data_IF_936742248575
#
_entry.id   IF_936742248575
#
_cell.length_a   1.000
_cell.length_b   1.000
_cell.length_c   1.000
_cell.angle_alpha   90.00
_cell.angle_beta   90.00
_cell.angle_gamma   90.00
#
_symmetry.space_group_name_H-M   'P 1'
#
loop_
_entity.id
_entity.type
_entity.pdbx_description
1 polymer ?
#
# COMPACT_ATOMS: atom_id res chain seq x y z
N UNK A 1 -31.19 -16.36 -24.93
CA UNK A 1 -30.14 -15.87 -24.12
C UNK A 1 -30.30 -16.30 -23.31
N UNK A 2 -29.07 -17.03 -22.20
CA UNK A 2 -29.36 -17.85 -20.78
C UNK A 2 -28.57 -16.78 -20.03
N UNK A 3 -29.38 -16.50 -18.81
CA UNK A 3 -28.65 -15.41 -18.28
C UNK A 3 -28.15 -16.49 -16.98
N UNK A 4 -26.83 -16.52 -16.74
CA UNK A 4 -26.38 -16.97 -15.47
C UNK A 4 -25.69 -16.43 -14.60
N UNK A 5 -26.43 -16.35 -13.39
CA UNK A 5 -26.80 -14.93 -12.58
C UNK A 5 -25.84 -16.31 -11.07
N UNK A 6 -24.85 -15.60 -10.15
CA UNK A 6 -24.24 -16.36 -9.41
C UNK A 6 -24.47 -15.44 -8.30
N UNK A 7 -25.17 -15.95 -7.02
CA UNK A 7 -24.94 -15.14 -5.63
C UNK A 7 -23.86 -15.42 -5.25
N UNK A 8 -23.21 -14.87 -4.48
CA UNK A 8 -22.29 -14.99 -3.15
C UNK A 8 -22.48 -14.56 -2.24
N UNK A 9 -22.67 -14.96 -1.61
CA UNK A 9 -23.19 -14.82 -0.10
C UNK A 9 -21.71 -14.51 0.43
N UNK A 10 -20.94 -13.80 0.68
CA UNK A 10 -19.63 -13.76 1.59
C UNK A 10 -19.75 -12.79 2.50
N UNK A 11 -19.17 -12.99 3.81
CA UNK A 11 -18.91 -12.30 5.20
C UNK A 11 -17.95 -11.04 4.58
N UNK A 12 -18.57 -9.93 3.80
CA UNK A 12 -17.52 -9.26 3.27
C UNK A 12 -17.14 -7.55 4.00
N UNK A 13 -16.35 -7.50 4.92
CA UNK A 13 -15.48 -6.03 5.33
C UNK A 13 -15.49 -5.07 4.78
N UNK A 14 -16.41 -4.17 4.24
CA UNK A 14 -16.29 -2.78 3.47
C UNK A 14 -14.53 -2.12 4.23
N UNK A 15 -13.89 -1.93 3.61
CA UNK A 15 -12.53 -1.24 3.93
C UNK A 15 -12.12 0.11 3.80
N UNK A 16 -11.92 0.88 4.40
CA UNK A 16 -11.27 2.53 3.68
C UNK A 16 -9.76 2.30 3.71
N UNK A 17 -9.15 2.80 2.60
CA UNK A 17 -8.11 3.38 2.26
C UNK A 17 -7.79 4.36 1.83
N UNK A 18 -6.43 4.34 1.68
CA UNK A 18 -6.16 5.18 0.17
C UNK A 18 -4.80 4.92 -1.05
N UNK A 19 -5.28 5.65 -1.95
CA UNK A 19 -4.38 5.52 -3.16
C UNK A 19 -3.19 6.33 -3.17
N UNK A 20 -2.36 5.91 -3.84
CA UNK A 20 -1.04 6.15 -3.75
C UNK A 20 -1.01 7.17 -5.03
N UNK A 21 -2.21 7.33 -6.05
CA UNK A 21 -1.99 7.84 -7.52
C UNK A 21 -2.81 9.54 -7.08
N UNK A 22 -2.12 10.76 -6.96
CA UNK A 22 -2.00 11.88 -7.01
C UNK A 22 -1.92 12.67 -8.13
N UNK A 23 -2.14 12.18 -8.94
CA UNK A 23 -2.24 12.57 -10.84
C UNK A 23 -2.28 11.81 -11.94
N UNK A 24 -2.57 12.29 -12.75
CA UNK A 24 -2.36 11.92 -14.16
C UNK A 24 -1.08 10.42 -14.12
N UNK A 25 -0.42 10.63 -14.03
CA UNK A 25 0.99 9.86 -14.03
C UNK A 25 1.66 9.92 -12.84
N UNK A 26 1.42 10.31 -11.37
CA UNK A 26 2.01 10.69 -10.02
C UNK A 26 1.58 9.90 -9.00
N UNK A 27 2.25 8.71 -8.23
CA UNK A 27 2.19 8.02 -7.62
C UNK A 27 2.59 8.38 -6.11
N UNK A 28 2.62 8.81 -4.73
CA UNK A 28 3.38 8.47 -3.78
C UNK A 28 4.11 7.07 -3.49
N UNK A 29 4.64 7.04 -2.62
CA UNK A 29 5.01 5.39 -2.79
C UNK A 29 4.71 4.88 -1.29
N UNK A 30 4.00 3.75 -1.30
CA UNK A 30 3.66 2.99 -0.13
C UNK A 30 3.96 1.87 -0.26
N UNK A 31 4.38 1.07 1.20
CA UNK A 31 4.61 -0.40 1.06
C UNK A 31 3.59 -1.10 2.21
N UNK A 32 3.43 -2.36 1.87
CA UNK A 32 2.99 -2.95 2.62
C UNK A 32 4.40 -4.16 3.23
N UNK A 33 5.02 -4.48 4.16
CA UNK A 33 5.79 -5.29 4.53
C UNK A 33 4.92 -6.56 5.45
N UNK A 34 5.90 -7.66 5.42
CA UNK A 34 5.36 -8.59 5.87
C UNK A 34 6.43 -9.29 6.23
N UNK A 35 6.25 -9.93 7.50
CA UNK A 35 7.25 -11.43 8.16
C UNK A 35 8.72 -10.83 8.27
N UNK A 36 8.69 -9.87 8.45
CA UNK A 36 10.17 -9.19 8.61
C UNK A 36 10.09 -8.46 9.93
N UNK A 37 11.26 -8.43 10.74
CA UNK A 37 11.52 -7.52 11.76
C UNK A 37 11.46 -5.95 11.67
N UNK A 38 11.13 -5.17 12.56
CA UNK A 38 11.68 -3.39 12.33
C UNK A 38 12.68 -3.10 11.35
N UNK A 39 13.91 -3.82 12.30
CA UNK A 39 15.27 -3.19 11.62
C UNK A 39 15.38 -3.89 10.57
N UNK A 40 14.72 -5.16 10.38
CA UNK A 40 14.78 -5.42 8.22
C UNK A 40 14.52 -4.48 7.76
N UNK A 41 12.93 -4.38 8.06
CA UNK A 41 12.00 -2.98 7.26
C UNK A 41 12.98 -2.08 7.12
N UNK A 42 13.69 -1.12 8.17
CA UNK A 42 14.41 -0.20 8.12
C UNK A 42 15.61 -0.12 7.33
N UNK A 43 16.29 -1.10 7.51
CA UNK A 43 17.35 -1.54 6.57
C UNK A 43 17.31 -1.17 5.04
N UNK A 44 16.24 -2.18 4.55
CA UNK A 44 15.71 -2.32 3.50
C UNK A 44 15.49 -1.53 3.39
N UNK A 45 14.03 -0.10 4.04
CA UNK A 45 13.65 0.88 3.09
C UNK A 45 15.05 1.64 3.19
N UNK A 46 15.73 2.01 3.76
CA UNK A 46 16.71 2.37 3.63
C UNK A 46 17.69 2.96 2.55
N UNK A 47 17.77 1.85 2.18
CA UNK A 47 18.51 1.08 1.11
C UNK A 47 17.90 1.74 -0.15
N UNK A 48 16.79 1.35 -0.12
CA UNK A 48 15.63 1.45 -1.44
C UNK A 48 15.82 3.37 -1.03
N UNK A 49 15.43 4.19 -0.55
CA UNK A 49 14.99 5.75 -0.04
C UNK A 49 16.79 6.04 -0.92
N UNK A 50 17.99 5.64 -0.49
CA UNK A 50 19.21 6.06 -1.30
C UNK A 50 19.20 5.85 -2.33
N UNK A 51 19.06 4.70 -3.11
CA UNK A 51 18.86 4.51 -4.09
C UNK A 51 18.00 4.85 -5.29
N UNK A 52 16.71 5.47 -4.78
CA UNK A 52 15.77 6.27 -5.43
C UNK A 52 16.08 7.53 -5.05
N UNK A 53 16.61 8.06 -4.23
CA UNK A 53 17.06 9.33 -4.00
C UNK A 53 15.48 9.89 -3.14
N UNK A 54 14.67 8.98 -2.27
CA UNK A 54 13.31 9.40 -1.93
C UNK A 54 13.52 10.55 -0.67
N UNK A 55 12.16 10.86 -0.43
CA UNK A 55 12.07 12.00 0.43
C UNK A 55 12.09 11.14 2.03
N UNK A 56 11.69 11.87 2.87
CA UNK A 56 11.28 10.84 4.31
C UNK A 56 10.38 10.04 4.09
N UNK A 57 10.52 8.63 4.86
CA UNK A 57 9.59 7.55 5.12
C UNK A 57 9.37 7.10 6.88
N UNK A 58 7.82 7.67 6.86
CA UNK A 58 7.54 6.92 7.58
C UNK A 58 7.16 5.54 8.04
N UNK A 59 7.33 4.76 9.09
CA UNK A 59 6.66 3.46 9.04
C UNK A 59 5.72 3.56 10.01
N UNK A 60 4.85 2.58 10.15
CA UNK A 60 3.30 2.36 10.65
C UNK A 60 3.24 1.10 10.88
N UNK A 61 2.85 0.33 12.30
CA UNK A 61 2.51 -1.34 12.54
C UNK A 61 1.32 -1.13 13.65
N UNK A 62 0.74 -1.77 13.05
CA UNK A 62 -0.59 -2.99 14.33
C UNK A 62 -0.39 -3.48 14.72
N UNK A 63 0.84 -4.22 14.39
CA UNK A 63 1.19 -5.60 15.36
C UNK A 63 2.60 -5.87 14.57
N UNK A 64 3.44 -6.47 15.12
CA UNK A 64 4.91 -6.81 15.03
C UNK A 64 5.03 -7.85 14.05
N UNK A 65 6.22 -7.72 13.56
CA UNK A 65 6.11 -8.30 11.74
C UNK A 65 5.42 -8.10 10.84
N UNK A 66 4.53 -7.09 11.13
CA UNK A 66 3.95 -6.59 10.00
C UNK A 66 3.83 -4.82 10.01
N UNK A 67 4.47 -4.49 8.83
CA UNK A 67 4.80 -2.91 9.01
C UNK A 67 4.13 -2.59 7.49
N UNK A 68 3.86 -0.65 7.35
CA UNK A 68 3.36 -0.20 6.33
C UNK A 68 4.40 1.07 6.25
N UNK A 69 4.96 1.59 5.15
CA UNK A 69 5.54 2.50 5.08
C UNK A 69 4.86 3.38 3.82
N UNK A 70 5.34 5.29 4.61
CA UNK A 70 5.01 6.02 3.69
C UNK A 70 5.90 7.01 3.06
N UNK A 71 5.73 7.19 2.17
CA UNK A 71 6.64 8.24 1.31
C UNK A 71 5.87 9.26 0.86
N UNK A 72 6.01 10.36 0.67
CA UNK A 72 5.66 11.31 -0.08
C UNK A 72 6.05 11.79 -1.47
N UNK A 73 7.14 11.35 -1.97
CA UNK A 73 7.97 11.64 -2.83
C UNK A 73 6.53 11.06 -4.09
N UNK A 74 6.70 11.63 -5.15
CA UNK A 74 6.10 11.64 -6.03
C UNK A 74 6.60 10.96 -7.24
N UNK A 75 6.34 9.78 -8.04
CA UNK A 75 7.03 9.28 -9.19
C UNK A 75 6.05 8.52 -10.23
N UNK A 76 6.49 8.40 -11.27
CA UNK A 76 5.37 7.89 -12.37
C UNK A 76 5.46 6.29 -11.99
N UNK A 77 4.53 5.71 -12.45
CA UNK A 77 4.15 4.57 -12.43
C UNK A 77 4.95 3.34 -12.40
N UNK A 78 6.27 3.86 -13.80
CA UNK A 78 7.23 2.55 -13.67
C UNK A 78 8.00 2.85 -12.98
N UNK A 79 8.56 4.37 -12.35
CA UNK A 79 9.76 3.99 -11.46
C UNK A 79 8.51 3.79 -9.81
N UNK A 80 7.70 3.71 -9.62
CA UNK A 80 6.73 2.87 -8.39
C UNK A 80 7.37 2.00 -8.77
N UNK A 81 7.18 1.63 -9.97
CA UNK A 81 7.39 -0.79 -9.37
C UNK A 81 8.40 -0.72 -9.51
N UNK A 82 9.56 -0.02 -10.06
CA UNK A 82 10.55 -0.22 -9.66
C UNK A 82 11.28 -0.09 -7.91
N UNK A 83 10.58 0.66 -7.56
CA UNK A 83 11.00 1.19 -5.88
C UNK A 83 10.25 -0.10 -5.71
N UNK A 84 9.19 -0.77 -6.07
CA UNK A 84 8.37 -1.83 -5.27
C UNK A 84 9.17 -3.29 -5.32
N UNK A 85 10.01 -3.23 -6.63
CA UNK A 85 10.74 -4.50 -6.42
C UNK A 85 11.87 -4.84 -6.31
N UNK A 86 12.46 -4.05 -6.00
CA UNK A 86 13.82 -3.10 -5.39
C UNK A 86 13.12 -3.46 -3.57
N UNK A 87 12.15 -3.44 -3.06
CA UNK A 87 11.80 -3.92 -1.85
C UNK A 87 11.51 -5.30 -1.71
N UNK A 88 11.75 -5.95 -2.25
CA UNK A 88 11.71 -7.83 -2.26
C UNK A 88 12.84 -8.23 -1.24
N UNK A 89 12.47 -8.76 -0.41
CA UNK A 89 11.94 -9.79 -0.50
C UNK A 89 10.78 -9.58 1.01
N UNK A 90 11.13 -8.75 1.31
CA UNK A 90 10.14 -7.95 2.43
C UNK A 90 8.56 -7.39 2.07
N UNK A 91 7.94 -6.93 0.63
CA UNK A 91 7.49 -6.29 0.28
C UNK A 91 6.33 -7.85 0.26
N UNK A 92 5.19 -7.16 0.73
CA UNK A 92 4.01 -8.45 0.68
C UNK A 92 3.73 -8.45 -0.30
N UNK A 93 3.89 -10.31 -1.05
CA UNK A 93 2.98 -10.31 -2.57
C UNK A 93 1.90 -9.83 -3.03
N UNK A 94 1.10 -10.39 -1.98
CA UNK A 94 -0.64 -9.73 -2.09
C UNK A 94 -1.12 -8.38 -2.33
N UNK A 95 -0.19 -7.63 -1.68
CA UNK A 95 -0.11 -6.07 -1.80
C UNK A 95 0.34 -5.56 -3.12
N UNK A 96 1.87 -6.14 -3.60
CA UNK A 96 2.36 -6.37 -4.59
C UNK A 96 1.51 -6.40 -6.16
N UNK A 97 0.95 -7.70 -6.00
CA UNK A 97 -0.16 -8.46 -7.04
C UNK A 97 -1.43 -7.17 -7.39
N UNK A 98 -1.81 -6.72 -6.16
CA UNK A 98 -2.87 -6.10 -6.17
C UNK A 98 -2.60 -4.90 -6.95
N UNK A 99 -1.34 -3.66 -6.18
CA UNK A 99 -0.76 -3.05 -6.92
C UNK A 99 -0.98 -3.02 -8.06
N UNK A 100 0.02 -3.81 -8.72
CA UNK A 100 0.18 -3.92 -10.23
C UNK A 100 -0.45 -3.97 -10.92
N UNK A 101 -2.19 -4.81 -10.78
CA UNK A 101 -3.30 -4.95 -11.39
C UNK A 101 -4.29 -4.15 -11.01
N UNK A 102 -4.32 -2.95 -10.82
CA UNK A 102 -4.92 -1.27 -10.39
C UNK A 102 -4.30 -0.20 -10.93
N UNK A 103 -3.28 -0.55 -11.05
CA UNK A 103 -2.33 0.52 -11.94
C UNK A 103 -1.95 1.53 -10.32
N UNK A 104 -2.27 1.42 -9.15
CA UNK A 104 -1.93 2.12 -8.11
C UNK A 104 -2.28 1.47 -7.10
N UNK A 105 -1.15 1.78 -5.16
CA UNK A 105 -1.16 1.32 -3.78
C UNK A 105 -2.29 1.89 -3.72
N UNK A 106 -2.50 0.93 -2.74
CA UNK A 106 -3.95 1.05 -1.68
C UNK A 106 -3.46 0.39 -0.36
N UNK A 107 -3.43 1.84 0.11
CA UNK A 107 -3.15 1.25 1.53
C UNK A 107 -4.58 1.16 2.75
N UNK A 108 -4.96 0.64 3.45
CA UNK A 108 -6.17 0.38 4.12
C UNK A 108 -5.29 1.48 5.56
N UNK A 109 -6.53 2.21 5.97
CA UNK A 109 -6.37 3.09 7.22
C UNK A 109 -7.34 2.82 8.10
N UNK A 110 -8.28 2.23 7.95
CA UNK A 110 -9.39 1.57 9.14
C UNK A 110 -8.38 0.47 10.02
N UNK A 111 -8.96 0.25 11.78
CA UNK A 111 -8.45 -0.77 11.83
C UNK A 111 -8.59 -1.86 12.10
N UNK A 112 -7.49 -2.82 11.80
CA UNK A 112 -8.57 -4.87 11.90
C UNK A 112 -8.94 -4.97 12.94
N UNK A 113 -9.44 -5.54 12.75
CA UNK A 113 -10.16 -6.80 14.08
C UNK A 113 -9.26 -7.18 14.77
N UNK A 114 -9.20 -7.55 15.76
CA UNK A 114 -8.33 -8.11 17.09
C UNK A 114 -6.63 -6.85 16.88
N UNK A 115 -6.44 -6.19 16.20
CA UNK A 115 -5.47 -5.54 16.05
C UNK A 115 -5.43 -3.66 16.57
N UNK A 116 -4.19 -3.26 17.24
CA UNK A 116 -4.31 -2.19 17.44
C UNK A 116 -4.54 -0.82 16.76
N UNK A 117 -4.67 0.09 16.58
CA UNK A 117 -4.34 1.09 15.60
C UNK A 117 -3.03 1.27 15.11
N UNK A 118 -2.59 1.93 13.88
CA UNK A 118 -1.79 1.97 13.08
C UNK A 118 -0.67 3.12 13.93
N UNK A 119 0.52 2.70 14.09
CA UNK A 119 0.99 4.02 15.20
C UNK A 119 2.61 3.88 14.47
N UNK A 120 3.14 5.01 14.10
CA UNK A 120 4.46 5.40 14.00
C UNK A 120 5.54 4.74 14.89
N UNK A 121 6.14 3.36 14.37
CA UNK A 121 7.48 3.04 14.95
C UNK A 121 8.51 4.01 14.67
N UNK A 122 8.87 3.88 13.41
CA UNK A 122 10.16 4.11 12.74
C UNK A 122 9.82 5.58 11.78
N UNK A 123 11.11 6.16 11.37
CA UNK A 123 11.09 7.54 10.66
C UNK A 123 12.46 7.31 10.25
N UNK A 124 12.68 7.39 8.86
CA UNK A 124 13.73 7.53 7.77
C UNK A 124 13.72 8.89 7.50
N UNK A 125 15.06 9.59 7.97
CA UNK A 125 15.28 10.97 7.10
C UNK A 125 15.10 10.91 5.92
N UNK A 126 14.72 11.67 4.88
CA UNK A 126 15.19 11.56 2.89
C UNK A 126 16.21 12.21 2.61
N UNK A 127 16.14 12.24 0.94
CA UNK A 127 17.28 13.06 0.69
C UNK A 127 16.21 14.18 -0.48
N UNK A 128 15.25 14.42 -0.13
CA UNK A 128 15.13 15.21 -1.06
C UNK A 128 13.56 15.53 0.03
N UNK A 129 12.99 17.11 -0.43
CA UNK A 129 11.88 17.47 0.39
C UNK A 129 10.77 16.90 -0.10
N UNK A 130 9.76 16.84 0.69
CA UNK A 130 8.10 16.58 0.28
C UNK A 130 7.41 17.40 0.90
N UNK A 131 5.70 17.35 -0.12
CA UNK A 131 5.13 17.83 0.93
C UNK A 131 3.81 17.02 1.15
N UNK A 132 3.14 16.77 2.29
CA UNK A 132 2.12 15.69 2.77
C UNK A 132 1.03 16.56 1.27
N UNK A 133 0.00 15.63 0.48
CA UNK A 133 -0.93 16.76 -0.24
C UNK A 133 -1.74 17.09 0.69
N UNK A 134 -2.83 17.87 0.78
CA UNK A 134 -3.74 18.36 1.21
C UNK A 134 -4.91 17.31 1.59
N UNK A 135 -5.11 16.59 0.25
CA UNK A 135 -6.39 15.50 -0.08
C UNK A 135 -5.55 14.66 -0.13
N UNK A 136 -5.93 13.31 0.62
CA UNK A 136 -5.16 11.83 -0.05
C UNK A 136 -6.44 11.43 -1.00
N UNK A 137 -6.76 10.60 -1.91
CA UNK A 137 -7.62 9.63 -2.11
C UNK A 137 -8.26 8.72 -1.51
N UNK A 138 -9.33 8.65 -1.09
CA UNK A 138 -10.21 7.88 -0.57
C UNK A 138 -10.58 6.66 -1.05
N UNK A 139 -10.45 5.60 -0.84
CA UNK A 139 -11.27 4.10 -1.29
C UNK A 139 -12.15 3.66 -0.38
N UNK A 140 -13.02 3.04 -1.14
CA UNK A 140 -14.09 1.60 0.27
C UNK A 140 -14.04 0.62 -1.14
N UNK A 141 -13.24 -0.31 -0.65
CA UNK A 141 -13.48 -1.76 -1.00
C UNK A 141 -13.83 -2.98 -0.52
N UNK A 142 -14.08 -4.14 -0.73
CA UNK A 142 -14.52 -5.30 -0.14
C UNK A 142 -13.72 -6.32 -0.63
N UNK A 143 -13.01 -6.83 0.64
CA UNK A 143 -12.13 -8.04 0.99
C UNK A 143 -12.78 -9.14 0.22
N UNK A 144 -14.10 -9.42 0.13
CA UNK A 144 -14.52 -10.58 0.23
C UNK A 144 -14.55 -10.50 -1.70
N UNK A 145 -14.41 -9.55 -2.75
CA UNK A 145 -14.74 -9.83 -3.74
C UNK A 145 -13.82 -10.20 -4.03
N UNK A 146 -12.29 -9.66 -3.83
CA UNK A 146 -10.51 -9.32 -3.70
C UNK A 146 -10.42 -10.85 -3.83
N UNK A 147 -10.56 -11.54 -2.67
CA UNK A 147 -10.17 -12.96 -2.53
C UNK A 147 -11.18 -13.67 -3.41
N UNK A 148 -12.01 -13.67 -3.96
CA UNK A 148 -12.45 -14.34 -4.90
C UNK A 148 -11.90 -14.27 -6.88
N UNK A 149 -10.96 -12.93 -6.59
CA UNK A 149 -10.80 -13.26 -7.84
C UNK A 149 -11.42 -12.53 -8.56
N UNK A 150 -12.98 -11.75 -8.05
CA UNK A 150 -13.77 -11.14 -9.07
C UNK A 150 -13.36 -9.54 -8.94
N UNK A 151 -13.29 -9.17 -9.88
CA UNK A 151 -13.54 -7.36 -10.27
C UNK A 151 -15.05 -6.76 -10.55
N UNK A 152 -15.41 -6.58 -9.76
CA UNK A 152 -16.97 -5.80 -9.82
C UNK A 152 -16.53 -4.08 -9.84
N UNK A 153 -16.22 -3.88 -11.09
CA UNK A 153 -16.45 -2.49 -11.24
C UNK A 153 -17.74 -1.91 -10.80
N UNK A 154 -18.00 -1.36 -10.01
CA UNK A 154 -19.12 -0.46 -9.92
C UNK A 154 -18.77 0.90 -10.03
N UNK A 155 -19.79 1.23 -10.71
CA UNK A 155 -19.50 2.34 -12.02
C UNK A 155 -19.85 3.63 -11.13
#
# INVERSE_FOLDING_TARGET
MFFKGYFLISNTQTLQGVTSRVGKNEHLIFWDLDKCTLKEAETKLAEVQREFNLGNIFITSDIEGSYRAWCFSRRTWIEYCHILISTFPLLDYGFWVWTFRRGSATLRINKKEGRQPQKVVSFLKGYEETQIPEKMVHVVYDTGIEKSGMVVKIG
#
